data_IF_144849929012
#
_entry.id   IF_144849929012
#
_cell.length_a   1.000
_cell.length_b   1.000
_cell.length_c   1.000
_cell.angle_alpha   90.00
_cell.angle_beta   90.00
_cell.angle_gamma   90.00
#
_symmetry.space_group_name_H-M   'P 1'
#
loop_
_entity.id
_entity.type
_entity.pdbx_description
1 polymer ?
#
# COMPACT_ATOMS: atom_id res chain seq x y z
N UNK A 1 -18.90 -1.40 -9.03
CA UNK A 1 -17.64 -0.08 -9.78
C UNK A 1 -16.69 -0.94 -9.76
N UNK A 2 -15.93 -1.55 -10.44
CA UNK A 2 -15.07 -2.37 -11.01
C UNK A 2 -14.00 -1.37 -11.66
N UNK A 3 -13.05 -1.24 -10.83
CA UNK A 3 -11.86 -0.51 -11.27
C UNK A 3 -10.58 -0.62 -12.08
N UNK A 4 -10.72 0.23 -13.19
CA UNK A 4 -10.02 -0.90 -14.25
C UNK A 4 -8.69 -1.22 -13.89
N UNK A 5 -8.01 -2.14 -14.38
CA UNK A 5 -6.47 -2.79 -14.00
C UNK A 5 -5.73 -1.83 -14.57
N UNK A 6 -4.41 -1.44 -13.79
CA UNK A 6 -3.51 -0.74 -14.01
C UNK A 6 -2.82 -1.14 -15.73
N UNK A 7 -2.89 -0.59 -16.76
CA UNK A 7 -2.38 -0.42 -18.21
C UNK A 7 -0.78 -0.26 -17.71
N UNK A 8 0.06 -1.59 -17.68
CA UNK A 8 1.23 -1.27 -17.67
C UNK A 8 1.86 -0.09 -19.12
N UNK A 9 2.59 0.58 -19.01
CA UNK A 9 2.72 1.23 -20.16
C UNK A 9 2.06 2.78 -20.03
N UNK A 10 1.78 3.44 -18.92
CA UNK A 10 1.75 4.54 -18.41
C UNK A 10 2.56 4.49 -17.37
N UNK A 11 3.71 5.90 -17.46
CA UNK A 11 4.71 6.36 -16.22
C UNK A 11 3.36 6.16 -14.51
N UNK A 12 3.05 5.34 -14.02
CA UNK A 12 2.23 4.59 -13.14
C UNK A 12 3.54 4.63 -11.86
N UNK A 13 2.93 5.71 -11.16
CA UNK A 13 3.68 6.08 -10.00
C UNK A 13 2.83 5.95 -8.34
N UNK A 14 4.02 5.50 -7.55
CA UNK A 14 4.00 4.63 -6.13
C UNK A 14 3.91 5.23 -5.06
N UNK A 15 3.64 4.88 -4.22
CA UNK A 15 3.75 5.72 -2.72
C UNK A 15 3.81 4.82 -1.54
N UNK A 16 4.86 4.49 -0.98
CA UNK A 16 4.89 3.25 0.36
C UNK A 16 4.89 4.16 1.28
N UNK A 17 4.20 3.87 2.33
CA UNK A 17 3.26 4.90 3.47
C UNK A 17 4.37 3.40 4.52
N UNK A 18 5.30 3.56 4.91
CA UNK A 18 5.90 2.32 6.08
C UNK A 18 5.17 2.91 7.44
N UNK A 19 4.45 2.01 8.38
CA UNK A 19 4.15 2.19 9.84
C UNK A 19 4.51 1.22 10.64
N UNK A 20 5.77 1.46 11.21
CA UNK A 20 6.21 0.11 12.03
C UNK A 20 7.82 0.58 12.66
N UNK A 21 8.31 -0.53 12.60
CA UNK A 21 9.62 -0.25 13.08
C UNK A 21 10.58 -0.38 11.94
N UNK A 22 11.78 -0.46 12.14
CA UNK A 22 12.96 -0.74 11.17
C UNK A 22 12.66 -1.77 10.25
N UNK A 23 12.47 -2.69 10.97
CA UNK A 23 12.04 -4.19 10.16
C UNK A 23 11.09 -3.69 8.85
N UNK A 24 10.34 -2.88 9.00
CA UNK A 24 9.27 -2.49 7.95
C UNK A 24 9.87 -1.54 6.97
N UNK A 25 10.74 -0.79 7.16
CA UNK A 25 11.32 -0.12 6.73
C UNK A 25 12.49 -1.11 5.63
N UNK A 26 13.19 -1.79 5.69
CA UNK A 26 13.42 -2.47 4.58
C UNK A 26 12.92 -3.03 3.89
N UNK A 27 12.02 -4.10 4.04
CA UNK A 27 10.71 -4.85 3.82
C UNK A 27 9.98 -3.48 2.77
N UNK A 28 10.20 -2.57 3.13
CA UNK A 28 9.35 -1.98 2.37
C UNK A 28 10.14 -1.09 0.94
N UNK A 29 11.49 -1.06 1.34
CA UNK A 29 12.62 -0.82 0.28
C UNK A 29 12.58 -2.02 -0.69
N UNK A 30 12.68 -3.30 0.17
CA UNK A 30 12.33 -4.37 -1.26
C UNK A 30 10.77 -4.83 -1.52
N UNK A 31 10.18 -4.07 -1.38
CA UNK A 31 9.00 -4.19 -2.04
C UNK A 31 8.87 -3.20 -3.22
N UNK A 32 9.50 -2.13 -2.93
CA UNK A 32 9.66 -0.37 -3.69
C UNK A 32 10.65 -1.05 -4.84
N UNK A 33 11.79 -2.04 -4.94
CA UNK A 33 12.63 -2.84 -5.70
C UNK A 33 11.87 -3.49 -6.81
N UNK A 34 11.18 -4.06 -6.34
CA UNK A 34 10.52 -5.35 -6.86
C UNK A 34 9.03 -4.21 -7.89
N UNK A 35 8.74 -3.36 -7.31
CA UNK A 35 7.88 -2.78 -8.32
C UNK A 35 8.32 -1.63 -9.22
N UNK A 36 9.54 -1.23 -8.92
CA UNK A 36 10.37 -0.70 -10.34
C UNK A 36 11.10 -1.47 -11.18
N UNK A 37 11.39 -2.75 -10.63
CA UNK A 37 11.40 -4.14 -11.68
C UNK A 37 10.66 -4.44 -12.81
N UNK A 38 9.22 -3.52 -12.21
CA UNK A 38 7.91 -3.90 -12.69
C UNK A 38 7.92 -2.50 -13.85
N UNK A 39 8.44 -1.57 -13.88
CA UNK A 39 8.31 -0.35 -14.39
C UNK A 39 7.77 0.65 -13.95
N UNK A 40 7.00 0.49 -12.75
CA UNK A 40 6.85 1.77 -12.03
C UNK A 40 7.81 2.45 -11.20
N UNK A 41 7.72 3.76 -11.48
CA UNK A 41 7.97 4.82 -10.50
C UNK A 41 7.75 5.19 -9.10
N UNK A 42 8.85 5.39 -7.99
CA UNK A 42 8.30 5.94 -7.19
C UNK A 42 7.57 7.53 -7.59
N UNK A 43 6.60 8.02 -6.71
CA UNK A 43 6.09 9.41 -6.39
C UNK A 43 7.31 10.24 -5.60
N UNK A 44 8.15 11.36 -6.04
CA UNK A 44 8.95 12.49 -5.84
C UNK A 44 7.95 13.14 -4.68
N UNK A 45 8.14 14.52 -4.26
CA UNK A 45 7.63 15.75 -3.34
C UNK A 45 6.97 15.96 -4.14
N UNK A 46 6.12 16.38 -3.85
CA UNK A 46 4.94 16.89 -4.04
C UNK A 46 3.89 16.13 -5.98
N UNK A 47 4.37 14.90 -6.20
CA UNK A 47 3.93 14.51 -6.95
C UNK A 47 2.71 13.55 -6.47
N UNK A 48 2.13 13.37 -7.79
CA UNK A 48 0.99 12.38 -7.48
C UNK A 48 1.06 10.95 -7.51
N UNK A 49 0.96 10.11 -6.47
CA UNK A 49 0.46 8.49 -7.07
C UNK A 49 -0.38 7.92 -7.20
N UNK A 50 -0.76 7.05 -7.98
CA UNK A 50 -2.04 5.78 -8.88
C UNK A 50 -2.16 5.10 -7.62
N UNK A 51 -1.01 4.63 -6.60
CA UNK A 51 -1.12 3.87 -5.64
C UNK A 51 -0.11 4.27 -4.71
N UNK A 52 -1.09 3.58 -3.41
CA UNK A 52 0.21 3.75 -2.14
C UNK A 52 0.02 2.32 -1.48
N UNK A 53 1.10 1.84 -1.36
CA UNK A 53 0.87 0.95 -0.90
C UNK A 53 1.49 1.07 0.89
N UNK A 54 0.37 0.37 1.70
CA UNK A 54 1.06 1.14 3.08
C UNK A 54 1.23 -0.37 3.52
N UNK A 55 2.69 -0.37 4.19
CA UNK A 55 3.25 -1.72 5.13
C UNK A 55 3.04 -1.24 6.45
N UNK A 56 2.63 -2.48 7.30
CA UNK A 56 2.42 -1.82 8.77
C UNK A 56 2.63 -2.74 9.62
N UNK A 57 2.60 -2.61 10.77
CA UNK A 57 2.67 -3.36 12.01
C UNK A 57 1.63 -3.47 12.89
N UNK A 58 1.04 -4.24 13.71
CA UNK A 58 0.06 -4.35 14.35
C UNK A 58 0.37 -4.79 15.48
N UNK A 59 1.23 -4.52 16.12
CA UNK A 59 1.77 -4.66 17.43
C UNK A 59 1.39 -4.29 18.66
N UNK A 60 0.59 -2.98 18.39
CA UNK A 60 -0.26 -2.11 19.54
C UNK A 60 -1.69 -1.70 18.88
N UNK A 61 -2.79 -1.56 19.59
CA UNK A 61 -3.76 -0.91 18.84
C UNK A 61 -3.49 0.64 18.51
N UNK A 62 -2.62 1.36 19.41
CA UNK A 62 -2.34 2.59 18.49
C UNK A 62 -1.82 2.44 17.03
N UNK A 63 -0.78 1.64 16.61
CA UNK A 63 -0.46 1.49 15.57
C UNK A 63 -1.33 1.51 14.33
N UNK A 64 -2.58 0.40 14.67
CA UNK A 64 -3.84 -0.08 14.04
C UNK A 64 -4.49 1.13 14.00
N UNK A 65 -4.50 2.02 15.09
CA UNK A 65 -5.50 3.46 14.86
C UNK A 65 -4.76 4.34 13.68
N UNK A 66 -3.56 4.29 13.65
CA UNK A 66 -2.44 5.09 13.12
C UNK A 66 -2.78 5.06 11.92
N UNK A 67 -2.95 3.36 11.52
CA UNK A 67 -2.77 3.00 9.82
C UNK A 67 -4.24 3.05 9.28
N UNK A 68 -5.45 2.97 9.90
CA UNK A 68 -6.61 3.20 9.73
C UNK A 68 -6.84 5.09 9.14
N UNK A 69 -6.15 5.63 10.36
CA UNK A 69 -6.59 7.24 9.96
C UNK A 69 -5.59 7.52 9.12
N UNK A 70 -4.25 6.97 8.64
CA UNK A 70 -3.53 7.50 7.21
C UNK A 70 -4.29 6.82 5.82
N UNK A 71 -4.40 5.67 5.91
CA UNK A 71 -5.34 5.42 4.95
C UNK A 71 -6.42 6.02 4.77
N UNK A 72 -7.19 6.61 5.33
CA UNK A 72 -8.66 7.51 5.45
C UNK A 72 -8.25 8.73 5.19
N UNK A 73 -6.87 9.43 5.07
CA UNK A 73 -6.86 10.11 5.17
C UNK A 73 -6.02 10.14 3.58
N UNK A 74 -5.54 9.75 2.92
CA UNK A 74 -4.61 9.45 1.74
C UNK A 74 -6.13 9.41 0.58
N UNK A 75 -7.07 8.57 0.85
CA UNK A 75 -8.19 8.38 0.09
C UNK A 75 -8.77 10.02 -0.05
N UNK A 76 -8.72 10.41 1.27
CA UNK A 76 -9.50 11.75 1.26
C UNK A 76 -8.53 12.94 0.40
N UNK A 77 -7.37 12.98 0.66
CA UNK A 77 -6.29 13.95 -0.48
C UNK A 77 -6.39 13.46 -1.49
N UNK A 78 -6.07 12.43 -2.16
CA UNK A 78 -5.84 11.94 -3.05
C UNK A 78 -7.53 10.90 -3.76
N UNK A 79 -8.57 11.55 -4.00
CA UNK A 79 -9.57 11.00 -4.67
C UNK A 79 -9.31 10.45 -5.92
N UNK A 80 -9.66 8.66 -5.74
CA UNK A 80 -9.31 7.95 -6.89
C UNK A 80 -7.89 7.04 -6.83
N UNK A 81 -7.17 7.56 -5.56
CA UNK A 81 -6.18 6.66 -5.03
C UNK A 81 -6.24 5.05 -4.98
N UNK A 82 -5.38 4.02 -4.69
CA UNK A 82 -5.65 3.16 -4.85
C UNK A 82 -5.04 2.83 -3.57
N UNK A 83 -5.08 1.54 -2.93
CA UNK A 83 -4.66 1.24 -1.60
C UNK A 83 -4.38 0.36 -1.57
N UNK A 84 -3.25 -0.20 -1.50
CA UNK A 84 -2.58 -1.73 -0.84
C UNK A 84 -2.31 -1.87 0.17
N UNK A 85 -2.69 -2.65 1.21
CA UNK A 85 -2.21 -3.10 2.54
C UNK A 85 -1.09 -4.32 3.06
N UNK A 86 -0.16 -4.17 3.29
CA UNK A 86 0.41 -5.36 3.64
C UNK A 86 1.06 -5.16 5.24
N UNK A 87 1.51 -6.24 5.52
CA UNK A 87 2.36 -6.13 6.92
C UNK A 87 1.53 -7.20 8.12
N UNK A 88 1.90 -6.64 8.76
CA UNK A 88 1.48 -7.61 10.09
C UNK A 88 -0.22 -7.54 10.44
N UNK A 89 -0.53 -6.03 10.32
CA UNK A 89 -1.75 -5.88 10.51
C UNK A 89 -2.80 -6.58 9.13
N UNK A 90 -2.26 -6.40 8.16
CA UNK A 90 -2.78 -7.13 7.07
C UNK A 90 -3.30 -8.47 7.26
N UNK A 91 -2.22 -9.14 8.35
CA UNK A 91 -2.45 -10.83 9.02
C UNK A 91 -3.24 -10.56 9.99
N UNK A 92 -3.78 -9.59 11.06
CA UNK A 92 -4.48 -9.74 12.20
C UNK A 92 -5.69 -9.21 11.60
N UNK A 93 -5.86 -8.12 11.11
CA UNK A 93 -7.10 -7.90 10.87
C UNK A 93 -7.96 -7.38 9.16
N UNK A 94 -7.73 -8.50 8.59
CA UNK A 94 -7.80 -8.09 6.80
C UNK A 94 -9.08 -7.52 6.79
N UNK A 95 -10.37 -7.75 7.25
CA UNK A 95 -11.68 -7.63 7.15
C UNK A 95 -11.76 -5.90 7.07
N UNK A 96 -11.12 -6.01 8.65
CA UNK A 96 -11.29 -4.13 8.74
C UNK A 96 -10.83 -3.34 7.88
N UNK A 97 -9.57 -3.82 7.22
CA UNK A 97 -8.57 -2.96 6.56
C UNK A 97 -9.46 -3.12 4.96
N UNK A 98 -9.94 -4.13 4.56
CA UNK A 98 -10.43 -4.31 3.49
C UNK A 98 -11.94 -3.41 3.12
N UNK A 99 -12.73 -2.69 4.15
CA UNK A 99 -13.85 -1.86 4.16
C UNK A 99 -13.67 -0.73 4.66
N UNK A 100 -12.14 -0.02 4.44
CA UNK A 100 -11.52 0.68 4.45
C UNK A 100 -11.83 1.67 3.21
N UNK A 101 -11.98 3.29 2.79
CA UNK A 101 -11.67 3.48 1.63
C UNK A 101 -10.43 3.55 0.79
N UNK A 102 -10.57 3.54 -0.38
CA UNK A 102 -9.35 3.65 -1.55
C UNK A 102 -8.94 2.19 -1.97
N UNK A 103 -8.99 0.96 -0.10
CA UNK A 103 -8.45 0.12 -0.14
C UNK A 103 -8.77 -0.94 -1.07
N UNK A 104 -8.11 -1.34 -2.11
CA UNK A 104 -8.43 -2.11 -3.17
C UNK A 104 -8.05 -3.63 -2.97
N UNK A 105 -6.83 -4.16 -1.71
CA UNK A 105 -6.40 -5.01 -1.82
C UNK A 105 -5.54 -5.34 -0.20
N UNK A 106 -5.89 -6.07 0.44
CA UNK A 106 -4.87 -6.76 1.71
C UNK A 106 -4.33 -7.62 1.66
N UNK A 107 -3.29 -8.15 1.70
CA UNK A 107 -2.36 -8.92 1.64
C UNK A 107 -1.13 -8.96 2.66
N UNK A 108 -1.75 -10.31 3.30
CA UNK A 108 -1.22 -10.98 4.39
C UNK A 108 0.72 -10.85 5.05
N UNK A 109 1.04 -10.76 5.86
CA UNK A 109 2.70 -10.68 6.06
C UNK A 109 3.72 -12.15 5.50
N UNK A 110 2.96 -12.82 5.31
CA UNK A 110 3.02 -14.24 4.70
C UNK A 110 3.35 -14.09 3.16
N UNK A 111 2.59 -13.40 2.41
CA UNK A 111 2.47 -12.96 1.11
C UNK A 111 3.01 -11.65 0.95
N UNK A 112 3.53 -11.09 1.63
CA UNK A 112 4.74 -9.99 0.88
C UNK A 112 5.12 -9.63 0.03
N UNK A 113 5.72 -10.78 -0.46
CA UNK A 113 6.29 -10.72 -1.81
C UNK A 113 5.19 -10.55 -3.17
N UNK A 114 3.68 -11.04 -3.18
CA UNK A 114 3.27 -10.57 -4.08
C UNK A 114 2.81 -9.16 -4.05
N UNK A 115 3.14 -8.45 -3.14
CA UNK A 115 2.65 -6.97 -3.35
C UNK A 115 3.06 -6.57 -4.89
N UNK A 116 4.29 -6.83 -5.22
CA UNK A 116 4.66 -6.07 -6.30
C UNK A 116 3.90 -6.79 -7.82
N UNK A 117 2.98 -7.47 -7.38
CA UNK A 117 2.31 -8.11 -8.47
C UNK A 117 1.36 -7.82 -8.31
N UNK A 118 0.43 -7.53 -7.29
CA UNK A 118 -0.80 -6.57 -6.56
C UNK A 118 -0.75 -5.23 -7.74
N UNK A 119 0.69 -4.76 -7.77
CA UNK A 119 0.53 -3.37 -8.35
C UNK A 119 -0.17 -2.86 -9.83
N UNK A 120 0.05 -4.28 -10.51
CA UNK A 120 -0.34 -4.37 -12.10
C UNK A 120 -1.58 -5.18 -12.30
N UNK A 121 -2.29 -5.14 -11.23
CA UNK A 121 -3.46 -6.33 -11.50
C UNK A 121 -4.73 -5.72 -11.35
#
# INVERSE_FOLDING_TARGET
MERAPIAVGRPHRFHILTLGCKVNQCESEEIASSIEALGLQRAGDGEKADICIVNTCAVTGRAAMQCRQAIRHLSTAHPGIRVIVTGCYASTEPEVLAGLPGVVQVIGNDRKADTAAAVVQ
#
